data_IF_823717297159
#
_entry.id   IF_823717297159
#
_cell.length_a   1.000
_cell.length_b   1.000
_cell.length_c   1.000
_cell.angle_alpha   90.00
_cell.angle_beta   90.00
_cell.angle_gamma   90.00
#
_symmetry.space_group_name_H-M   'P 1'
#
loop_
_entity.id
_entity.type
_entity.pdbx_description
1 polymer ?
#
# COMPACT_ATOMS: atom_id res chain seq x y z
N UNK A 1 17.84 17.84 1.06
CA UNK A 1 17.80 16.73 0.82
C UNK A 1 17.03 15.41 1.27
N UNK A 2 16.58 14.97 0.30
CA UNK A 2 14.95 13.64 0.56
C UNK A 2 15.62 12.78 1.73
N UNK A 3 14.76 12.72 2.65
CA UNK A 3 14.26 11.93 3.93
C UNK A 3 12.99 11.01 3.72
N UNK A 4 13.53 9.20 3.80
CA UNK A 4 12.43 8.40 3.06
C UNK A 4 12.39 7.29 5.03
N UNK A 5 11.13 7.11 5.10
CA UNK A 5 11.39 6.70 6.07
C UNK A 5 10.27 5.24 5.41
N UNK A 6 10.92 4.20 6.10
CA UNK A 6 10.16 2.76 5.96
C UNK A 6 9.48 1.96 7.34
N UNK A 7 8.28 2.25 7.61
CA UNK A 7 7.58 1.49 8.41
C UNK A 7 7.38 0.08 8.33
N UNK A 8 7.70 -0.75 9.13
CA UNK A 8 7.41 -2.11 9.04
C UNK A 8 6.47 -1.97 10.42
N UNK A 9 6.48 -3.79 10.97
CA UNK A 9 5.72 -3.97 11.53
C UNK A 9 5.52 -5.83 11.67
N UNK A 10 5.18 -6.43 12.78
CA UNK A 10 5.30 -7.70 13.39
C UNK A 10 4.00 -8.38 12.01
N UNK A 11 2.91 -7.60 12.66
CA UNK A 11 1.85 -8.47 12.14
C UNK A 11 0.85 -7.47 11.59
N UNK A 12 -0.09 -8.08 10.71
CA UNK A 12 -1.02 -7.39 9.89
C UNK A 12 -2.28 -6.80 11.14
N UNK A 13 -2.68 -5.57 10.62
CA UNK A 13 -3.56 -4.39 11.66
C UNK A 13 -2.62 -4.12 12.74
N UNK A 14 -1.31 -4.40 12.91
CA UNK A 14 -0.88 -3.96 14.31
C UNK A 14 -0.58 -1.97 14.27
N UNK A 15 -1.18 -1.39 13.50
CA UNK A 15 -1.40 0.01 13.59
C UNK A 15 -0.31 0.35 12.90
N UNK A 16 -0.19 -0.03 11.71
CA UNK A 16 1.01 0.94 10.38
C UNK A 16 0.95 1.81 10.10
N UNK A 17 -0.39 1.79 9.81
CA UNK A 17 -1.13 3.26 8.99
C UNK A 17 -1.43 4.19 10.31
N UNK A 18 -1.88 3.80 11.15
CA UNK A 18 -1.88 4.78 12.01
C UNK A 18 -0.61 5.96 12.73
N UNK A 19 0.55 4.63 12.90
CA UNK A 19 1.56 4.87 13.19
C UNK A 19 2.31 6.33 12.06
N UNK A 20 2.06 5.63 10.82
CA UNK A 20 2.44 6.33 9.16
C UNK A 20 1.44 7.56 9.23
N UNK A 21 0.43 7.54 9.72
CA UNK A 21 -0.19 9.04 9.49
C UNK A 21 0.16 9.79 10.71
N UNK A 22 0.20 9.66 11.72
CA UNK A 22 0.95 10.07 13.06
C UNK A 22 1.98 11.24 12.36
N UNK A 23 2.89 10.46 11.88
CA UNK A 23 4.50 11.01 11.51
C UNK A 23 4.14 11.77 10.76
N UNK A 24 3.52 11.38 9.27
CA UNK A 24 3.29 12.16 8.13
C UNK A 24 2.72 13.80 8.93
N UNK A 25 1.57 13.92 9.70
CA UNK A 25 0.59 15.10 10.26
C UNK A 25 1.86 15.75 11.46
N UNK A 26 2.79 14.95 11.68
CA UNK A 26 3.90 15.83 12.72
C UNK A 26 4.95 16.60 11.80
N UNK A 27 5.27 15.38 10.75
CA UNK A 27 6.39 16.21 10.00
C UNK A 27 5.80 17.47 8.89
N UNK A 28 4.18 17.45 8.94
CA UNK A 28 3.84 18.51 7.74
C UNK A 28 3.96 19.58 8.68
N UNK A 29 3.06 19.41 9.99
CA UNK A 29 3.02 20.47 10.97
C UNK A 29 4.48 21.25 11.50
N UNK A 30 5.63 20.87 11.30
CA UNK A 30 6.52 21.03 11.32
C UNK A 30 6.90 21.98 9.80
N UNK A 31 6.26 22.00 9.25
CA UNK A 31 6.31 22.89 7.86
C UNK A 31 7.29 22.07 6.76
N UNK A 32 7.37 20.32 6.94
CA UNK A 32 8.06 20.02 5.80
C UNK A 32 7.08 19.74 4.86
N UNK A 33 7.63 19.26 3.94
CA UNK A 33 6.20 18.70 2.62
C UNK A 33 6.88 17.03 2.24
N UNK A 34 5.76 16.19 2.77
CA UNK A 34 5.74 14.94 2.58
C UNK A 34 5.02 14.33 2.35
N UNK A 35 5.16 12.83 1.56
CA UNK A 35 4.15 12.12 0.98
C UNK A 35 3.88 11.08 1.74
N UNK A 36 2.79 10.01 1.91
CA UNK A 36 2.54 8.75 2.18
C UNK A 36 2.68 8.08 0.93
N UNK A 37 3.32 6.78 0.87
CA UNK A 37 3.39 5.85 0.03
C UNK A 37 3.16 4.59 0.73
N UNK A 38 2.46 3.90 -0.84
CA UNK A 38 1.94 2.42 0.08
C UNK A 38 1.60 2.22 -1.42
N UNK A 39 3.44 1.34 -1.90
CA UNK A 39 3.20 1.40 -3.18
C UNK A 39 2.22 -0.06 -3.46
N UNK A 40 2.64 -1.00 -3.00
CA UNK A 40 1.68 -2.66 -2.75
C UNK A 40 0.44 -2.47 -1.95
N UNK A 41 -0.77 -2.79 -2.64
CA UNK A 41 -1.90 -2.84 -1.41
C UNK A 41 -3.10 -3.68 -2.06
N UNK A 42 -3.05 -4.69 -0.70
CA UNK A 42 -4.43 -5.85 -1.01
C UNK A 42 -5.45 -5.43 -0.56
N UNK A 43 -6.76 -5.91 -1.00
CA UNK A 43 -7.61 -5.67 -0.20
C UNK A 43 -8.85 -4.16 -1.23
N UNK A 44 -8.20 -4.10 -1.75
CA UNK A 44 -8.55 -3.03 -2.68
C UNK A 44 -9.75 -2.81 -3.36
N UNK A 45 -10.74 -1.80 -2.94
CA UNK A 45 -11.70 -2.01 -3.45
C UNK A 45 -12.17 -1.19 -5.01
N UNK A 46 -12.73 -1.55 -5.88
CA UNK A 46 -13.01 -0.95 -7.18
C UNK A 46 -14.10 0.50 -6.84
N UNK A 47 -13.98 0.96 -7.35
CA UNK A 47 -14.31 2.58 -7.80
C UNK A 47 -14.35 3.54 -9.22
N UNK A 48 -15.30 4.63 -9.06
CA UNK A 48 -15.40 4.98 -10.44
C UNK A 48 -13.89 5.35 -10.97
N UNK A 49 -12.84 5.91 -10.01
CA UNK A 49 -11.46 6.11 -10.42
C UNK A 49 -10.48 4.92 -10.64
N UNK A 50 -11.33 3.40 -10.25
CA UNK A 50 -10.32 2.09 -10.50
C UNK A 50 -10.09 2.12 -8.91
N UNK A 51 -9.62 0.84 -8.87
CA UNK A 51 -9.43 0.08 -6.96
C UNK A 51 -8.63 1.39 -6.54
N UNK A 52 -9.13 1.18 -5.06
CA UNK A 52 -8.63 1.96 -3.97
C UNK A 52 -8.28 1.21 -2.66
N UNK A 53 -6.94 1.56 -2.41
CA UNK A 53 -6.99 0.84 -1.37
C UNK A 53 -7.53 1.74 0.28
N UNK A 54 -7.82 1.60 1.32
CA UNK A 54 -7.89 1.93 2.40
C UNK A 54 -6.90 3.22 2.76
N UNK A 55 -6.05 2.30 3.67
CA UNK A 55 -4.65 2.45 3.80
C UNK A 55 -3.80 3.48 3.23
N UNK A 56 -4.08 3.59 2.08
CA UNK A 56 -3.59 4.28 0.64
C UNK A 56 -4.43 5.59 0.66
N UNK A 57 -5.42 5.42 0.40
CA UNK A 57 -6.55 7.03 0.94
C UNK A 57 -6.54 7.73 2.19
N UNK A 58 -5.92 7.14 3.32
CA UNK A 58 -5.70 7.73 4.69
C UNK A 58 -4.24 8.25 4.39
N UNK A 59 -3.07 7.79 4.28
CA UNK A 59 -2.03 7.92 3.72
C UNK A 59 -2.08 9.20 2.81
N UNK A 60 -3.04 9.63 1.73
CA UNK A 60 -3.18 10.59 0.53
C UNK A 60 -4.20 11.68 1.56
N UNK A 61 -4.99 11.28 2.38
CA UNK A 61 -5.17 12.92 2.81
C UNK A 61 -4.60 13.58 3.95
N UNK A 62 -3.52 13.14 4.26
CA UNK A 62 -2.51 13.65 5.61
C UNK A 62 -1.22 13.75 4.80
N UNK A 63 -1.48 13.83 3.87
CA UNK A 63 0.20 14.13 2.56
C UNK A 63 -0.25 15.76 2.12
N UNK A 64 1.07 16.68 2.50
CA UNK A 64 1.14 17.70 2.40
C UNK A 64 1.50 17.94 0.54
N UNK A 65 1.72 16.54 -0.02
CA UNK A 65 1.94 16.78 -1.50
C UNK A 65 0.55 16.20 -2.37
N UNK A 66 -0.06 16.96 -3.35
CA UNK A 66 -1.01 16.51 -3.47
C UNK A 66 -0.50 15.41 -5.37
N UNK A 67 -0.24 14.25 -4.66
CA UNK A 67 0.00 12.92 -5.66
C UNK A 67 -1.57 12.06 -5.84
N UNK A 68 -1.26 12.10 -7.88
CA UNK A 68 -1.99 10.79 -7.87
C UNK A 68 -2.18 9.58 -7.41
N UNK A 69 -2.99 8.69 -6.95
CA UNK A 69 -3.30 7.59 -7.05
C UNK A 69 -2.35 6.71 -7.29
N UNK A 70 -1.74 6.62 -8.37
CA UNK A 70 -0.84 6.08 -9.50
C UNK A 70 0.34 5.89 -8.94
N UNK A 71 0.22 7.41 -8.25
CA UNK A 71 1.57 7.98 -7.93
C UNK A 71 1.88 7.44 -6.45
N UNK A 72 0.67 7.22 -5.56
CA UNK A 72 1.25 7.00 -3.89
C UNK A 72 0.72 5.35 -3.88
N UNK A 73 -0.05 4.83 -4.53
CA UNK A 73 -0.43 3.51 -4.79
C UNK A 73 -0.03 3.17 -5.83
N UNK A 74 0.54 2.51 -6.47
CA UNK A 74 0.55 2.36 -8.20
C UNK A 74 0.22 0.96 -8.20
N UNK A 75 0.28 -0.26 -7.38
CA UNK A 75 -0.11 -1.45 -7.56
C UNK A 75 -1.22 -1.83 -6.09
N UNK A 76 -2.24 -1.47 -6.63
CA UNK A 76 -3.72 -1.86 -5.88
C UNK A 76 -4.29 -3.23 -6.10
N UNK A 77 -4.75 -3.87 -5.61
CA UNK A 77 -5.02 -5.38 -6.18
C UNK A 77 -6.47 -5.67 -5.34
N UNK A 78 -7.05 -6.32 -5.64
CA UNK A 78 -8.50 -7.02 -4.90
C UNK A 78 -7.95 -7.76 -3.83
N UNK A 79 -9.25 -8.39 -3.42
CA UNK A 79 -8.90 -9.60 -2.38
C UNK A 79 -8.93 -10.57 -3.62
N UNK A 80 -9.11 -10.72 -4.51
CA UNK A 80 -9.67 -11.91 -5.36
C UNK A 80 -8.57 -12.09 -6.00
N UNK A 81 -7.76 -10.85 -6.84
CA UNK A 81 -6.24 -10.75 -7.63
C UNK A 81 -4.93 -11.13 -6.50
N UNK A 82 -5.71 -11.05 -5.37
CA UNK A 82 -4.37 -11.13 -4.35
C UNK A 82 -3.95 -12.46 -3.59
N UNK A 83 -4.95 -13.40 -3.92
CA UNK A 83 -5.07 -14.56 -3.37
C UNK A 83 -4.70 -15.28 -4.80
N UNK A 84 -3.51 -16.12 -4.62
CA UNK A 84 -3.32 -16.80 -5.45
C UNK A 84 -3.84 -18.41 -5.69
N UNK A 85 -4.41 -18.58 -5.03
CA UNK A 85 -5.51 -20.03 -4.86
C UNK A 85 -6.11 -19.80 -5.97
N UNK A 86 -5.95 -19.97 -7.23
CA UNK A 86 -7.15 -20.45 -8.34
C UNK A 86 -6.81 -22.14 -7.45
N UNK A 87 -8.30 -22.29 -7.49
CA UNK A 87 -8.74 -23.51 -7.22
C UNK A 87 -8.55 -24.69 -7.92
N UNK A 88 -7.19 -24.55 -8.36
CA UNK A 88 -6.88 -25.70 -9.72
C UNK A 88 -5.50 -26.17 -8.90
N UNK A 89 -4.93 -27.53 -8.70
CA UNK A 89 -4.19 -28.24 -8.31
C UNK A 89 -3.34 -27.67 -8.72
N UNK A 90 -2.11 -27.62 -8.08
CA UNK A 90 -0.59 -27.20 -8.49
C UNK A 90 -0.21 -28.31 -9.21
N UNK A 91 0.30 -28.64 -10.16
CA UNK A 91 0.94 -30.06 -10.36
C UNK A 91 2.72 -29.62 -10.52
N UNK A 92 3.25 -30.16 -9.58
CA UNK A 92 4.31 -30.26 -9.24
C UNK A 92 5.28 -31.47 -10.33
N UNK A 93 4.27 -32.31 -10.71
CA UNK A 93 4.88 -33.37 -11.97
C UNK A 93 5.98 -33.17 -12.73
N UNK A 94 6.13 -31.65 -13.05
CA UNK A 94 6.69 -30.93 -14.34
C UNK A 94 8.09 -30.55 -13.84
N UNK A 95 8.95 -31.05 -13.17
CA UNK A 95 10.54 -30.82 -13.01
C UNK A 95 11.47 -31.43 -14.07
N UNK A 96 11.68 -31.73 -15.20
CA UNK A 96 12.73 -32.19 -16.06
C UNK A 96 13.93 -32.26 -14.96
N UNK A 97 14.50 -32.77 -14.71
CA UNK A 97 15.83 -33.05 -13.96
C UNK A 97 16.67 -33.41 -15.14
N UNK A 98 17.24 -32.49 -15.68
CA UNK A 98 18.62 -31.67 -16.39
C UNK A 98 19.58 -31.65 -15.78
#
# INVERSE_FOLDING_TARGET
>A
MLNRFFITGTDTSVGKTVVSRALLQALAASGKRVAGYKPVAKGSKETADGLRNKDALVLQSVSSLALLMKQSNPIALSEEESSVAHSCPINYTCSPMA
#
